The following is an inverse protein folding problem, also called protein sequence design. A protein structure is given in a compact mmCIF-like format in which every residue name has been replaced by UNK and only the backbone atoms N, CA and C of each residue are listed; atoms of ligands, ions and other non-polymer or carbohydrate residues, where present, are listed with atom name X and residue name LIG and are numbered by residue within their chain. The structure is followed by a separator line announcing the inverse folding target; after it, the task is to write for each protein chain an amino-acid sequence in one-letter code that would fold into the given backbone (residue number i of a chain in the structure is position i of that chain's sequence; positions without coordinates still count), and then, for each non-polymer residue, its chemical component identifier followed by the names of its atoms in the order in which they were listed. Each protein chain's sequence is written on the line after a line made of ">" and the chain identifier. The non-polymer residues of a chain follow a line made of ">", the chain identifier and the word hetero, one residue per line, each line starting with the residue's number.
data_IF_062024382832
#
_entry.id   IF_062024382832
#
_cell.length_a   1.000
_cell.length_b   1.000
_cell.length_c   1.000
_cell.angle_alpha   90.00
_cell.angle_beta   90.00
_cell.angle_gamma   90.00
#
_symmetry.space_group_name_H-M   'P 1'
#
loop_
_entity.id
_entity.type
_entity.pdbx_description
1 polymer ?
#
# COMPACT_ATOMS: atom_id res chain seq x y z
N UNK A 1 -8.79 18.03 -2.71
CA UNK A 1 -7.78 17.18 -3.74
C UNK A 1 -7.29 15.80 -2.90
N UNK A 2 -7.52 15.31 -2.04
CA UNK A 2 -7.15 13.83 -0.93
C UNK A 2 -7.16 12.72 -2.38
N UNK A 3 -8.71 12.73 -2.34
CA UNK A 3 -9.45 11.79 -3.00
C UNK A 3 -9.05 11.72 -4.68
N UNK A 4 -9.07 12.76 -5.20
CA UNK A 4 -8.51 12.82 -6.66
C UNK A 4 -7.59 12.40 -6.47
N UNK A 5 -6.23 12.63 -5.79
CA UNK A 5 -4.52 12.26 -6.06
C UNK A 5 -5.10 10.96 -5.68
N UNK A 6 -5.35 10.48 -4.79
CA UNK A 6 -5.87 9.13 -4.80
C UNK A 6 -6.49 7.91 -5.49
N UNK A 7 -7.17 8.79 -6.11
CA UNK A 7 -7.80 8.11 -7.49
C UNK A 7 -7.35 8.26 -8.70
N UNK A 8 -5.80 8.72 -9.08
CA UNK A 8 -5.28 8.76 -10.19
C UNK A 8 -5.72 10.28 -10.92
N UNK A 9 -6.54 11.04 -10.38
CA UNK A 9 -7.33 12.46 -11.70
C UNK A 9 -6.52 13.78 -11.19
N UNK A 10 -5.36 13.64 -10.55
CA UNK A 10 -4.71 14.61 -10.68
C UNK A 10 -2.92 13.95 -10.37
N UNK A 11 -1.99 14.06 -11.76
CA UNK A 11 -0.82 13.66 -11.65
C UNK A 11 0.15 14.55 -11.00
N UNK A 12 2.09 13.78 -10.58
CA UNK A 12 2.08 14.87 -9.97
C UNK A 12 2.34 16.25 -10.29
N UNK A 13 2.89 16.44 -11.91
CA UNK A 13 2.90 17.59 -12.19
C UNK A 13 1.42 18.67 -12.11
N UNK A 14 0.66 18.03 -12.39
CA UNK A 14 -0.64 18.83 -11.76
C UNK A 14 -0.84 19.18 -10.48
N UNK A 15 -0.57 18.50 -9.49
CA UNK A 15 -0.79 18.63 -8.32
C UNK A 15 0.55 19.88 -7.81
N UNK A 16 1.54 19.68 -8.29
CA UNK A 16 2.56 20.83 -8.17
C UNK A 16 2.12 22.08 -8.67
N UNK A 17 1.52 22.12 -9.79
CA UNK A 17 1.19 23.47 -10.65
C UNK A 17 0.50 24.13 -9.97
N UNK A 18 -0.73 23.34 -9.48
CA UNK A 18 -1.82 24.00 -8.11
C UNK A 18 -1.08 24.45 -7.14
N UNK A 19 0.28 24.20 -6.54
CA UNK A 19 0.71 24.68 -5.43
C UNK A 19 1.63 25.99 -5.62
N UNK A 20 2.68 25.79 -6.50
CA UNK A 20 2.74 26.58 -7.65
C UNK A 20 1.96 28.10 -7.91
N UNK A 21 0.96 27.77 -8.49
CA UNK A 21 -0.13 28.98 -8.90
C UNK A 21 -0.72 29.28 -7.73
N UNK A 22 -1.22 28.13 -6.37
CA UNK A 22 -2.21 28.42 -5.34
C UNK A 22 -1.18 29.25 -3.95
N UNK A 23 0.17 28.81 -3.78
CA UNK A 23 0.72 29.58 -2.85
C UNK A 23 2.48 30.14 -3.28
N UNK A 24 2.59 30.09 -4.43
CA UNK A 24 3.39 30.71 -5.05
C UNK A 24 5.01 29.93 -4.37
N UNK A 25 5.00 28.49 -5.00
CA UNK A 25 5.76 27.39 -4.34
C UNK A 25 6.98 27.50 -5.32
N UNK A 26 7.94 27.99 -4.86
CA UNK A 26 9.93 28.39 -5.44
C UNK A 26 10.48 27.15 -5.36
N UNK A 27 10.36 26.16 -5.89
CA UNK A 27 11.30 24.76 -5.88
C UNK A 27 11.24 24.35 -7.42
N UNK A 28 12.46 23.83 -7.81
CA UNK A 28 11.88 22.99 -8.73
C UNK A 28 10.75 21.32 -8.18
N UNK A 29 10.46 20.62 -9.44
CA UNK A 29 9.42 19.46 -9.46
C UNK A 29 10.76 18.56 -8.56
N UNK A 30 11.88 18.58 -8.76
CA UNK A 30 12.42 17.19 -7.56
C UNK A 30 12.67 17.52 -6.49
N UNK A 31 12.63 18.45 -6.19
CA UNK A 31 13.13 19.12 -4.84
C UNK A 31 11.61 19.05 -4.26
N UNK A 32 10.11 19.11 -4.83
CA UNK A 32 9.07 19.19 -4.54
C UNK A 32 8.37 17.60 -3.75
N UNK A 33 9.05 16.51 -5.02
CA UNK A 33 8.55 15.29 -5.00
C UNK A 33 9.58 15.13 -3.58
N UNK A 34 10.73 15.06 -3.31
CA UNK A 34 11.59 14.80 -1.99
C UNK A 34 10.85 15.34 -0.77
N UNK A 35 10.23 16.26 -0.94
CA UNK A 35 9.77 17.42 0.48
C UNK A 35 8.26 16.87 0.47
N UNK A 36 7.37 16.60 -0.52
CA UNK A 36 6.23 16.24 -0.09
C UNK A 36 6.52 14.39 0.07
N UNK A 37 6.85 13.78 -0.33
CA UNK A 37 7.80 12.17 0.02
C UNK A 37 8.22 11.72 1.49
N UNK A 38 8.62 12.86 1.92
CA UNK A 38 9.38 13.00 3.30
C UNK A 38 9.05 11.96 4.53
N UNK A 39 7.39 12.17 4.53
CA UNK A 39 6.84 11.41 5.78
C UNK A 39 6.80 9.90 5.21
N UNK A 40 7.57 9.33 4.35
CA UNK A 40 7.63 7.66 3.88
C UNK A 40 8.92 7.46 4.49
N UNK A 41 8.29 6.56 4.99
CA UNK A 41 9.73 5.91 6.22
C UNK A 41 9.27 4.12 5.66
N UNK A 42 11.01 3.72 4.96
CA UNK A 42 10.93 2.96 4.48
C UNK A 42 11.06 1.68 5.91
N UNK A 43 10.73 0.70 6.08
CA UNK A 43 10.84 -0.19 7.01
C UNK A 43 11.25 -1.91 6.16
N UNK A 44 13.13 -1.38 6.48
CA UNK A 44 13.93 -2.46 6.16
C UNK A 44 13.22 -4.02 6.64
N UNK A 45 13.12 -4.11 7.98
CA UNK A 45 13.07 -5.74 8.43
C UNK A 45 11.36 -6.05 7.91
N UNK A 46 9.91 -5.01 7.72
CA UNK A 46 8.97 -5.33 7.12
C UNK A 46 9.11 -6.01 5.34
N UNK A 47 10.17 -4.98 5.15
CA UNK A 47 10.40 -5.81 3.19
C UNK A 47 10.78 -6.50 3.36
N UNK A 48 11.90 -7.15 4.14
CA UNK A 48 12.87 -8.60 4.24
C UNK A 48 12.22 -9.55 4.19
N UNK A 49 11.22 -9.31 5.50
CA UNK A 49 9.83 -10.11 6.02
C UNK A 49 8.87 -10.67 5.04
N UNK A 50 8.66 -9.28 4.00
CA UNK A 50 7.65 -9.72 3.07
C UNK A 50 8.16 -10.65 1.82
N UNK A 51 9.16 -10.19 1.46
CA UNK A 51 10.06 -11.18 0.38
C UNK A 51 10.11 -12.58 0.84
N UNK A 52 10.66 -12.58 2.06
CA UNK A 52 10.75 -13.87 2.89
C UNK A 52 9.55 -14.86 2.48
N UNK A 53 8.20 -14.01 3.15
CA UNK A 53 7.08 -15.08 3.23
C UNK A 53 7.04 -15.02 1.45
N UNK A 54 7.55 -14.66 0.51
CA UNK A 54 7.14 -14.64 -0.99
C UNK A 54 8.07 -15.91 -1.58
N UNK A 55 8.59 -16.30 -0.76
CA UNK A 55 9.78 -17.61 -0.79
C UNK A 55 9.11 -18.83 -0.27
N UNK A 56 8.02 -18.35 0.61
CA UNK A 56 7.56 -20.15 1.59
C UNK A 56 6.19 -20.39 0.14
N UNK A 57 6.27 -21.67 0.45
CA UNK A 57 5.52 -22.29 -0.79
C UNK A 57 4.05 -22.64 -0.65
N UNK A 58 3.24 -21.88 -1.24
CA UNK A 58 1.64 -21.86 -1.23
C UNK A 58 1.17 -20.42 -0.56
N UNK A 59 2.32 -19.50 -0.17
CA UNK A 59 1.99 -17.92 -0.16
C UNK A 59 2.94 -17.22 -1.21
N UNK A 60 1.36 -16.51 -1.34
CA UNK A 60 1.10 -15.13 -2.10
C UNK A 60 0.85 -13.83 -1.48
N UNK A 61 2.11 -13.03 -1.87
CA UNK A 61 2.45 -11.96 -0.69
C UNK A 61 2.46 -10.45 -2.14
N UNK A 62 0.99 -9.80 -1.66
CA UNK A 62 0.51 -8.19 -2.13
C UNK A 62 0.45 -7.11 -1.42
N UNK A 63 1.27 -6.00 -1.63
CA UNK A 63 0.71 -4.73 -1.61
C UNK A 63 -0.46 -3.95 -2.13
N UNK A 64 -1.21 -3.40 -1.59
CA UNK A 64 -2.18 -2.42 -1.35
C UNK A 64 -2.14 -0.99 -0.74
N UNK A 65 -2.28 -0.05 -1.24
CA UNK A 65 -2.06 1.12 -0.78
C UNK A 65 -2.75 2.59 -1.26
N UNK A 66 -3.28 2.85 -0.76
CA UNK A 66 -3.48 4.02 -0.70
C UNK A 66 -2.82 5.37 -1.14
N UNK A 67 -2.18 5.86 -2.11
CA UNK A 67 -1.16 6.54 -2.63
C UNK A 67 -1.91 7.36 -3.69
N UNK A 68 -0.75 8.02 -4.12
CA UNK A 68 -0.69 9.24 -5.46
C UNK A 68 0.76 9.26 -6.16
N UNK A 69 0.24 9.38 -7.42
CA UNK A 69 1.71 9.37 -8.38
C UNK A 69 3.14 10.55 -7.87
N UNK A 70 2.98 11.50 -7.03
CA UNK A 70 4.25 11.76 -6.29
C UNK A 70 5.21 10.80 -5.34
N UNK A 71 3.97 10.19 -4.58
CA UNK A 71 4.68 9.05 -3.70
C UNK A 71 5.15 8.05 -4.61
N UNK A 72 3.99 7.67 -5.36
CA UNK A 72 4.34 6.15 -6.12
C UNK A 72 6.25 6.50 -6.71
N UNK A 73 6.30 7.62 -7.58
CA UNK A 73 7.84 8.31 -8.08
C UNK A 73 8.66 8.57 -7.52
N UNK A 74 8.36 8.73 -6.23
CA UNK A 74 9.25 9.09 -4.99
C UNK A 74 9.68 7.17 -4.56
N UNK A 75 8.90 6.48 -4.48
CA UNK A 75 8.83 4.86 -4.02
C UNK A 75 9.79 3.94 -4.59
N UNK A 76 9.15 4.11 -6.50
CA UNK A 76 10.02 3.44 -7.70
C UNK A 76 12.18 4.08 -7.57
N UNK A 77 11.75 5.20 -6.44
CA UNK A 77 13.27 5.68 -7.05
C UNK A 77 14.03 5.15 -5.80
N UNK A 78 13.66 4.92 -4.86
CA UNK A 78 14.18 4.79 -3.21
C UNK A 78 13.50 3.45 -1.85
N UNK A 79 12.38 2.19 -2.80
CA UNK A 79 12.15 1.33 -3.04
C UNK A 79 12.16 0.42 -4.21
N UNK A 80 12.82 0.35 -4.80
CA UNK A 80 12.70 -0.47 -6.22
C UNK A 80 12.13 -2.11 -5.85
N UNK A 81 12.78 -2.54 -4.59
CA UNK A 81 12.39 -3.90 -4.38
C UNK A 81 10.99 -4.03 -3.61
N UNK A 82 9.93 -2.93 -3.45
CA UNK A 82 9.15 -3.01 -3.10
C UNK A 82 8.08 -3.77 -4.50
N UNK A 83 8.62 -3.67 -6.19
CA UNK A 83 8.14 -3.72 -6.84
C UNK A 83 8.52 -5.40 -7.35
N UNK A 84 9.02 -6.09 -6.58
CA UNK A 84 9.65 -7.64 -7.29
C UNK A 84 8.49 -8.23 -6.19
N UNK A 85 7.74 -7.95 -5.39
CA UNK A 85 6.57 -8.60 -4.53
C UNK A 85 5.30 -8.84 -6.17
N UNK A 86 4.72 -9.90 -5.68
CA UNK A 86 4.09 -10.92 -6.03
C UNK A 86 3.12 -9.79 -7.00
N UNK A 87 2.00 -8.64 -6.20
CA UNK A 87 1.38 -7.83 -6.63
C UNK A 87 1.60 -6.48 -6.05
N UNK A 88 1.44 -5.50 -6.44
CA UNK A 88 1.75 -4.17 -6.16
C UNK A 88 0.54 -3.39 -6.44
N UNK A 89 -0.57 -2.74 -5.67
CA UNK A 89 -1.80 -2.20 -6.03
C UNK A 89 -1.54 -0.23 -5.48
N UNK A 90 -1.05 0.19 -6.21
CA UNK A 90 -1.22 1.78 -5.47
C UNK A 90 -2.96 2.10 -6.27
N UNK A 91 -3.31 2.75 -5.20
CA UNK A 91 -4.76 3.09 -5.83
C UNK A 91 -5.34 4.64 -6.79
N UNK A 92 -4.26 5.14 -6.66
CA UNK A 92 -4.33 5.94 -8.05
C UNK A 92 -3.62 5.39 -9.20
N UNK A 93 -3.82 4.19 -9.23
CA UNK A 93 -3.50 3.49 -10.82
C UNK A 93 -4.71 2.56 -11.28
N UNK A 94 -5.04 2.22 -9.86
CA UNK A 94 -6.23 1.77 -10.19
C UNK A 94 -7.64 2.12 -9.70
N UNK A 95 -7.22 3.41 -9.72
CA UNK A 95 -8.75 4.68 -9.10
C UNK A 95 -9.79 3.99 -8.28
N UNK A 96 -9.06 3.26 -7.45
CA UNK A 96 -10.00 2.83 -6.26
C UNK A 96 -9.30 2.62 -5.04
N UNK A 97 -9.68 3.42 -3.97
CA UNK A 97 -9.08 3.18 -2.50
C UNK A 97 -9.72 2.52 -1.62
N UNK A 98 -8.73 2.05 -0.96
CA UNK A 98 -9.37 1.33 0.88
C UNK A 98 -10.13 2.79 1.52
N UNK A 99 -11.04 2.51 2.37
CA UNK A 99 -11.58 1.02 2.61
C UNK A 99 -12.89 0.35 1.52
N UNK A 100 -12.88 0.88 0.35
CA UNK A 100 -14.05 0.54 -0.66
C UNK A 100 -13.52 -1.25 -0.90
N UNK A 101 -14.47 -2.17 -0.71
CA UNK A 101 -14.70 -3.45 -1.00
C UNK A 101 -13.82 -4.08 -2.60
N UNK A 102 -14.23 -2.96 -3.45
CA UNK A 102 -13.74 -3.70 -4.98
C UNK A 102 -11.91 -3.22 -4.97
N UNK A 103 -11.10 -2.81 -3.86
CA UNK A 103 -9.92 -3.00 -4.22
C UNK A 103 -9.60 -3.98 -3.34
N UNK A 104 -10.11 -4.60 -2.54
CA UNK A 104 -9.91 -6.42 -2.08
C UNK A 104 -9.90 -7.08 -3.56
N UNK A 105 -11.14 -7.08 -3.41
CA UNK A 105 -11.73 -8.18 -4.36
C UNK A 105 -11.03 -8.03 -5.35
N UNK A 106 -10.59 -7.07 -5.92
CA UNK A 106 -9.56 -6.83 -7.31
C UNK A 106 -8.27 -7.61 -6.95
N UNK A 107 -7.59 -7.22 -5.91
CA UNK A 107 -6.38 -8.22 -5.14
C UNK A 107 -6.54 -9.50 -5.13
N UNK A 108 -7.80 -9.83 -4.65
CA UNK A 108 -8.41 -11.27 -4.44
C UNK A 108 -8.20 -12.07 -5.91
N UNK A 109 -8.82 -11.63 -6.98
CA UNK A 109 -8.83 -11.73 -8.65
C UNK A 109 -8.11 -11.99 -9.60
N UNK A 110 -6.71 -11.09 -8.61
CA UNK A 110 -5.63 -11.10 -9.31
C UNK A 110 -4.66 -12.30 -8.71
N UNK A 111 -4.61 -12.28 -8.06
CA UNK A 111 -4.12 -13.51 -6.64
C UNK A 111 -4.95 -15.10 -6.61
N UNK A 112 -6.31 -14.80 -7.37
CA UNK A 112 -6.92 -16.05 -7.78
C UNK A 112 -7.10 -17.17 -6.23
N UNK A 113 -7.07 -16.19 -4.85
CA UNK A 113 -6.91 -16.61 -3.84
C UNK A 113 -8.51 -15.80 -3.48
N UNK A 114 -9.68 -16.86 -2.83
CA UNK A 114 -10.85 -17.00 -1.24
C UNK A 114 -10.14 -15.71 -0.13
N UNK A 115 -11.31 -14.87 -0.05
CA UNK A 115 -11.23 -14.69 1.14
C UNK A 115 -10.74 -15.22 2.36
N UNK A 116 -11.11 -16.08 2.38
CA UNK A 116 -11.05 -17.13 3.88
C UNK A 116 -9.45 -17.40 3.97
N UNK A 117 -8.50 -17.77 2.42
CA UNK A 117 -7.08 -17.39 2.57
C UNK A 117 -6.03 -16.25 2.91
N UNK A 118 -7.04 -15.36 3.04
CA UNK A 118 -6.06 -14.18 2.95
C UNK A 118 -6.24 -13.38 4.22
N UNK A 119 -4.74 -12.66 4.56
CA UNK A 119 -4.91 -11.97 5.85
C UNK A 119 -4.21 -10.42 5.71
N UNK A 120 -4.95 -9.23 5.85
CA UNK A 120 -4.46 -8.62 5.62
C UNK A 120 -4.23 -7.43 6.59
N UNK A 121 -3.13 -6.58 6.20
CA UNK A 121 -2.20 -5.96 7.41
C UNK A 121 -2.14 -4.40 7.32
N UNK A 122 -3.27 -3.57 7.99
CA UNK A 122 -2.83 -2.14 7.85
C UNK A 122 -2.53 -1.48 9.34
N UNK A 123 -2.29 -0.08 9.26
CA UNK A 123 -2.36 0.65 10.09
C UNK A 123 -3.61 1.43 10.76
N UNK A 124 -4.35 1.69 9.45
CA UNK A 124 -5.83 1.96 9.54
C UNK A 124 -6.83 1.01 9.91
N UNK A 125 -7.59 1.17 11.18
CA UNK A 125 -8.36 0.06 11.26
C UNK A 125 -9.92 -0.08 10.43
N UNK A 126 -10.10 0.86 10.13
CA UNK A 126 -11.21 0.91 9.12
C UNK A 126 -11.28 0.08 7.91
N UNK A 127 -9.48 0.26 7.42
CA UNK A 127 -9.54 -0.40 6.38
C UNK A 127 -9.38 -2.21 6.89
N UNK A 128 -8.61 -1.67 7.67
CA UNK A 128 -8.69 -4.03 8.13
C UNK A 128 -10.21 -4.61 8.20
N UNK A 129 -10.94 -3.45 8.97
CA UNK A 129 -12.55 -3.82 9.25
C UNK A 129 -13.09 -3.91 7.85
N UNK A 130 -12.85 -3.35 6.66
CA UNK A 130 -13.38 -3.63 5.28
C UNK A 130 -12.94 -4.78 4.63
N UNK A 131 -11.65 -5.26 5.13
CA UNK A 131 -11.42 -6.37 4.63
C UNK A 131 -11.90 -8.32 5.53
N UNK A 132 -12.29 -7.34 6.72
CA UNK A 132 -12.53 -8.04 7.50
C UNK A 132 -14.60 -8.65 7.30
N UNK A 133 -14.79 -7.37 6.51
CA UNK A 133 -16.75 -7.34 6.19
C UNK A 133 -16.49 -8.81 5.08
N UNK A 134 -15.59 -8.95 4.15
CA UNK A 134 -15.51 -9.80 3.19
C UNK A 134 -14.83 -10.93 3.09
N UNK A 135 -14.54 -11.02 4.80
CA UNK A 135 -14.14 -12.59 5.10
C UNK A 135 -12.83 -13.05 5.55
N UNK A 136 -11.59 -11.68 4.85
CA UNK A 136 -10.33 -11.88 5.16
C UNK A 136 -10.27 -12.14 6.56
N UNK A 137 -8.94 -12.31 6.95
CA UNK A 137 -8.63 -12.07 8.47
C UNK A 137 -7.87 -10.51 8.17
N UNK A 138 -8.24 -10.06 9.57
CA UNK A 138 -7.60 -8.41 9.96
C UNK A 138 -6.40 -8.65 10.68
N UNK A 139 -4.99 -7.32 10.74
CA UNK A 139 -4.19 -7.22 11.40
C UNK A 139 -4.13 -6.02 11.39
N UNK A 140 -4.31 -4.98 12.66
CA UNK A 140 -4.09 -3.53 13.10
C UNK A 140 -2.53 -3.22 13.29
N UNK A 141 -1.80 -2.75 12.17
CA UNK A 141 -0.35 -2.54 12.70
C UNK A 141 -0.69 -1.38 13.27
N UNK A 142 0.62 -1.38 14.41
CA UNK A 142 0.84 -0.40 15.16
C UNK A 142 2.05 -0.46 16.03
N UNK A 143 2.52 -1.50 15.88
CA UNK A 143 4.69 -1.59 16.39
C UNK A 143 4.52 -2.99 15.70
N UNK A 144 5.74 -3.04 14.81
CA UNK A 144 6.36 -4.54 14.03
C UNK A 144 6.29 -6.04 15.22
N UNK A 145 6.84 -5.46 16.38
CA UNK A 145 7.01 -6.89 17.47
C UNK A 145 5.45 -7.09 17.52
N UNK A 146 4.49 -6.79 17.47
CA UNK A 146 3.45 -7.56 17.49
C UNK A 146 2.90 -7.84 16.15
N UNK A 147 2.86 -7.07 15.22
CA UNK A 147 2.41 -7.05 14.00
C UNK A 147 2.90 -8.73 13.50
N UNK A 148 4.32 -9.07 13.16
CA UNK A 148 5.06 -10.08 13.08
C UNK A 148 4.38 -11.30 13.74
N UNK A 149 4.24 -11.64 14.96
CA UNK A 149 4.13 -12.54 15.54
C UNK A 149 2.47 -12.56 15.67
N UNK A 150 1.76 -12.48 15.24
CA UNK A 150 0.46 -12.24 14.97
C UNK A 150 0.10 -12.45 13.59
N UNK A 151 0.84 -12.55 12.28
CA UNK A 151 1.01 -12.95 11.16
C UNK A 151 1.40 -14.37 11.14
N UNK A 152 2.27 -14.65 11.73
CA UNK A 152 3.02 -16.24 12.12
C UNK A 152 2.41 -16.84 12.73
N UNK A 153 0.92 -16.81 13.67
CA UNK A 153 0.07 -17.25 14.43
C UNK A 153 -0.91 -17.83 13.27
N UNK A 154 -1.17 -16.82 12.81
CA UNK A 154 -2.64 -17.05 11.52
C UNK A 154 -1.51 -17.82 10.27
N UNK A 155 -0.49 -17.66 10.24
CA UNK A 155 -0.08 -19.11 9.00
C UNK A 155 -0.05 -20.53 9.64
N UNK A 156 0.17 -20.24 11.44
CA UNK A 156 -0.14 -21.89 11.68
C UNK A 156 -1.61 -22.53 11.92
N UNK A 157 -2.42 -21.68 11.66
CA UNK A 157 -4.06 -22.23 11.98
C UNK A 157 -4.27 -23.32 10.39
N UNK A 158 -3.88 -23.14 9.64
CA UNK A 158 -4.12 -24.28 8.29
C UNK A 158 -2.83 -25.31 8.38
N UNK A 159 -1.78 -25.72 9.36
CA UNK A 159 -1.34 -26.81 9.64
C UNK A 159 -1.52 -27.58 10.53
#
# INVERSE_FOLDING_TARGET
>A
YGAALGVGDLTAEEFYQLLVDAAGLQSDFADFIDAYASGIQRNDAALAYAVELQQRAGLAVAVISNTNDAHVRWIDQHIPELMQLELVMMSNEVAILKPAAAIFELAMELLSVMPEQCVFIDDIAENVAAAEQLGMAGIVHHVWEITRPAIEAWLQKDR
#
